data_IF_220030654575
#
_entry.id   IF_220030654575
#
_cell.length_a   1.000
_cell.length_b   1.000
_cell.length_c   1.000
_cell.angle_alpha   90.00
_cell.angle_beta   90.00
_cell.angle_gamma   90.00
#
_symmetry.space_group_name_H-M   'P 1'
#
loop_
_entity.id
_entity.type
_entity.pdbx_description
1 polymer ?
#
# COMPACT_ATOMS: atom_id res chain seq x y z
N UNK A 1 20.92 -4.54 3.99
CA UNK A 1 20.73 -3.35 2.73
C UNK A 1 19.19 -4.28 1.66
N UNK A 2 19.54 -5.65 1.52
CA UNK A 2 18.81 -6.40 0.70
C UNK A 2 17.55 -6.71 1.33
N UNK A 3 18.03 -7.68 2.86
CA UNK A 3 16.97 -7.50 3.76
C UNK A 3 15.92 -6.04 3.78
N UNK A 4 16.23 -4.98 3.61
CA UNK A 4 15.48 -3.94 4.30
C UNK A 4 14.74 -3.28 2.21
N UNK A 5 15.48 -3.89 1.20
CA UNK A 5 14.66 -3.84 0.34
C UNK A 5 13.91 -4.55 -0.18
N UNK A 6 14.07 -6.04 0.30
CA UNK A 6 12.90 -7.24 0.32
C UNK A 6 12.06 -6.50 1.32
N UNK A 7 12.18 -6.46 2.49
CA UNK A 7 11.01 -6.00 3.40
C UNK A 7 10.02 -4.30 2.72
N UNK A 8 10.93 -3.62 2.31
CA UNK A 8 9.76 -2.24 1.69
C UNK A 8 8.90 -2.73 0.24
N UNK A 9 9.49 -3.92 -0.40
CA UNK A 9 9.05 -4.66 -1.53
C UNK A 9 7.70 -5.21 -0.94
N UNK A 10 7.57 -5.91 -0.12
CA UNK A 10 6.54 -6.49 0.53
C UNK A 10 5.31 -5.53 0.91
N UNK A 11 5.66 -4.11 1.46
CA UNK A 11 5.08 -3.32 2.00
C UNK A 11 4.49 -2.89 0.67
N UNK A 12 5.14 -2.44 0.03
CA UNK A 12 4.53 -1.62 -1.42
C UNK A 12 3.24 -2.49 -2.52
N UNK A 13 3.80 -3.88 -2.20
CA UNK A 13 2.55 -4.60 -2.42
C UNK A 13 1.00 -4.57 -1.43
N UNK A 14 1.52 -4.48 -0.53
CA UNK A 14 0.53 -4.50 0.37
C UNK A 14 0.10 -3.00 -0.30
N UNK A 15 0.36 -1.77 -0.33
CA UNK A 15 -0.12 -0.29 -1.10
C UNK A 15 -0.49 -0.75 -2.14
N UNK A 16 -0.37 -0.85 -2.79
CA UNK A 16 -0.88 -1.97 -3.98
C UNK A 16 -2.19 -2.39 -4.24
N UNK A 17 -2.31 -3.63 -3.05
CA UNK A 17 -3.69 -4.24 -2.87
C UNK A 17 -4.49 -3.02 -2.95
N UNK A 18 -3.82 -1.93 -1.55
CA UNK A 18 -5.01 -0.73 -1.34
C UNK A 18 -5.70 -0.22 -2.16
N UNK A 19 -4.25 -0.02 -3.23
CA UNK A 19 -4.68 0.81 -4.72
C UNK A 19 -5.85 0.35 -5.51
N UNK A 20 -5.65 -1.38 -5.50
CA UNK A 20 -6.31 -2.20 -6.54
C UNK A 20 -7.74 -1.56 -5.50
N UNK A 21 -7.97 -2.08 -4.43
CA UNK A 21 -9.61 -1.73 -3.71
C UNK A 21 -9.97 0.10 -3.93
N UNK A 22 -8.87 0.37 -4.04
CA UNK A 22 -9.43 2.20 -4.51
C UNK A 22 -10.51 1.81 -5.86
N UNK A 23 -9.18 1.51 -6.76
CA UNK A 23 -9.30 1.36 -8.38
C UNK A 23 -11.10 0.68 -8.35
N UNK A 24 -10.99 -0.40 -7.75
CA UNK A 24 -12.56 -0.81 -7.48
C UNK A 24 -13.95 -0.33 -7.48
N UNK A 25 -13.60 0.73 -6.69
CA UNK A 25 -14.75 1.96 -5.61
C UNK A 25 -14.80 3.19 -6.61
N UNK A 26 -13.42 3.64 -7.19
CA UNK A 26 -14.09 4.54 -8.39
C UNK A 26 -14.25 4.06 -9.29
N UNK A 27 -14.60 2.95 -9.85
CA UNK A 27 -15.73 2.69 -11.32
C UNK A 27 -16.95 3.09 -11.10
N UNK A 28 -17.48 3.57 -9.88
CA UNK A 28 -18.79 4.31 -10.03
C UNK A 28 -19.14 5.84 -9.96
N UNK A 29 -18.11 6.46 -8.91
CA UNK A 29 -17.76 8.04 -9.49
C UNK A 29 -16.74 8.65 -9.31
N UNK A 30 -16.16 8.45 -10.63
CA UNK A 30 -14.64 8.83 -10.45
C UNK A 30 -13.83 10.38 -9.63
N UNK A 31 -14.65 11.42 -9.89
CA UNK A 31 -14.80 12.70 -9.39
C UNK A 31 -14.62 13.25 -8.31
N UNK A 32 -15.61 12.57 -7.44
CA UNK A 32 -15.44 12.57 -5.61
C UNK A 32 -14.94 12.17 -4.99
N UNK A 33 -13.86 10.72 -5.61
CA UNK A 33 -12.87 10.54 -5.47
C UNK A 33 -11.29 10.65 -4.99
N UNK A 34 -10.96 11.75 -6.36
CA UNK A 34 -10.08 12.07 -7.00
C UNK A 34 -9.35 12.85 -5.88
N UNK A 35 -9.85 13.69 -5.38
CA UNK A 35 -9.26 14.49 -4.09
C UNK A 35 -8.62 13.56 -2.87
N UNK A 36 -9.65 12.63 -2.44
CA UNK A 36 -9.81 11.88 -1.46
C UNK A 36 -8.15 10.58 -1.83
N UNK A 37 -7.79 10.57 -3.35
CA UNK A 37 -6.50 9.65 -3.31
C UNK A 37 -5.35 10.07 -3.58
N UNK A 38 -5.74 11.17 -3.96
CA UNK A 38 -4.08 11.99 -4.59
C UNK A 38 -3.22 12.16 -3.54
N UNK A 39 -3.42 12.25 -2.84
CA UNK A 39 -2.35 12.23 -1.57
C UNK A 39 -1.82 11.39 -1.45
N UNK A 40 -2.44 9.58 -1.21
CA UNK A 40 -1.56 8.50 -1.12
C UNK A 40 -1.07 8.21 -2.43
N UNK A 41 -1.60 8.11 -3.80
CA UNK A 41 -0.52 8.31 -5.16
C UNK A 41 0.48 8.84 -5.37
N UNK A 42 0.51 10.05 -4.66
CA UNK A 42 1.73 10.79 -4.55
C UNK A 42 2.64 10.38 -4.15
N UNK A 43 2.43 9.56 -2.38
CA UNK A 43 3.09 9.28 -1.61
C UNK A 43 3.50 7.70 -1.90
N UNK A 44 2.49 6.95 -2.71
CA UNK A 44 3.23 5.60 -3.62
C UNK A 44 4.18 6.19 -4.78
N UNK A 45 4.40 7.67 -5.20
CA UNK A 45 5.20 7.23 -6.28
C UNK A 45 6.41 7.60 -5.90
N UNK A 46 5.85 8.62 -4.65
CA UNK A 46 7.39 8.77 -3.90
C UNK A 46 8.24 8.02 -3.66
N UNK A 47 7.70 6.63 -2.95
CA UNK A 47 8.68 5.77 -2.47
C UNK A 47 8.74 4.49 -3.32
N UNK A 48 7.96 4.62 -4.30
CA UNK A 48 8.63 3.58 -5.38
C UNK A 48 9.61 4.08 -5.97
N UNK A 49 9.90 5.04 -6.27
CA UNK A 49 10.87 6.03 -7.17
C UNK A 49 11.82 6.40 -5.90
N UNK A 50 12.15 6.14 -4.72
CA UNK A 50 13.32 6.17 -4.25
C UNK A 50 13.59 4.46 -3.62
N UNK A 51 12.66 4.03 -3.84
CA UNK A 51 12.93 2.96 -3.89
C UNK A 51 14.25 1.89 -4.81
N UNK A 52 12.98 2.44 -6.05
CA UNK A 52 13.85 2.17 -7.31
C UNK A 52 15.50 3.10 -8.16
N UNK A 53 15.46 4.27 -6.84
CA UNK A 53 16.65 4.93 -7.16
C UNK A 53 17.90 4.02 -6.04
N UNK A 54 17.15 3.43 -5.22
CA UNK A 54 18.39 2.94 -4.29
C UNK A 54 19.11 1.53 -5.07
N UNK A 55 18.13 1.00 -6.05
CA UNK A 55 18.30 -0.22 -6.38
C UNK A 55 19.18 -0.04 -7.76
N UNK A 56 18.99 0.82 -8.38
CA UNK A 56 19.23 1.38 -9.92
C UNK A 56 20.37 2.19 -10.32
N UNK A 57 20.08 3.66 -9.50
CA UNK A 57 20.51 5.01 -9.51
C UNK A 57 19.89 5.61 -10.84
N UNK A 58 18.87 5.14 -11.27
CA UNK A 58 17.82 5.67 -11.85
C UNK A 58 16.40 6.43 -11.40
N UNK A 59 16.01 7.23 -12.27
CA UNK A 59 14.38 7.68 -12.01
C UNK A 59 13.65 6.61 -12.85
N UNK A 60 12.32 5.82 -12.04
CA UNK A 60 11.54 5.29 -12.66
C UNK A 60 10.64 6.04 -13.37
N UNK A 61 10.25 5.46 -14.85
CA UNK A 61 9.43 6.10 -15.38
C UNK A 61 7.89 5.85 -15.13
N UNK A 62 7.15 6.75 -15.39
CA UNK A 62 5.60 6.74 -15.16
C UNK A 62 5.03 5.66 -15.87
N UNK A 63 5.47 4.63 -16.88
CA UNK A 63 5.14 3.96 -17.57
C UNK A 63 5.29 2.98 -16.99
N UNK A 64 6.06 2.66 -16.24
CA UNK A 64 6.96 1.41 -15.08
C UNK A 64 6.27 1.50 -13.41
N UNK A 65 5.75 2.75 -13.23
CA UNK A 65 5.05 3.10 -12.04
C UNK A 65 3.36 2.12 -12.91
N UNK A 66 2.79 2.56 -13.71
CA UNK A 66 1.49 2.08 -14.05
C UNK A 66 1.36 0.84 -14.57
N UNK A 67 2.73 0.38 -15.07
CA UNK A 67 2.81 -1.31 -15.52
C UNK A 67 2.60 -1.75 -14.07
N UNK A 68 2.86 -1.06 -12.77
CA UNK A 68 2.79 -1.94 -11.40
C UNK A 68 1.27 -1.81 -11.20
N UNK A 69 0.26 -1.11 -11.29
CA UNK A 69 -0.83 -0.38 -11.13
C UNK A 69 -2.16 -0.91 -12.00
N UNK A 70 -1.63 -1.74 -12.96
CA UNK A 70 -2.32 -2.66 -13.65
C UNK A 70 -3.08 -4.02 -13.41
N UNK A 71 -4.09 -3.82 -12.23
CA UNK A 71 -4.65 -5.03 -11.88
C UNK A 71 -5.79 -5.89 -12.73
N UNK A 72 -5.62 -7.25 -13.25
CA UNK A 72 -6.30 -8.23 -13.44
C UNK A 72 -7.40 -8.62 -12.74
N UNK A 73 -8.83 -8.92 -13.32
CA UNK A 73 -9.84 -9.75 -12.39
C UNK A 73 -9.39 -10.93 -11.79
N UNK A 74 -7.91 -11.73 -12.02
CA UNK A 74 -7.66 -12.78 -10.71
C UNK A 74 -7.03 -12.34 -9.98
N UNK A 75 -7.01 -10.96 -9.87
CA UNK A 75 -6.06 -9.85 -8.59
C UNK A 75 -6.85 -9.77 -7.42
N UNK A 76 -8.37 -9.83 -8.02
CA UNK A 76 -9.54 -9.67 -7.16
C UNK A 76 -9.60 -10.80 -5.95
N UNK A 77 -8.96 -11.32 -5.81
CA UNK A 77 -9.46 -13.10 -5.16
C UNK A 77 -8.69 -13.09 -4.17
N UNK A 78 -7.23 -12.15 -4.07
CA UNK A 78 -6.36 -12.73 -3.07
C UNK A 78 -6.43 -11.53 -1.96
N UNK A 79 -7.30 -12.45 -0.87
CA UNK A 79 -7.56 -12.15 0.56
C UNK A 79 -6.15 -12.55 0.65
N UNK A 80 -5.10 -11.68 0.93
CA UNK A 80 -4.28 -12.57 2.17
C UNK A 80 -4.36 -11.44 3.41
N UNK A 81 -4.80 -12.75 3.98
CA UNK A 81 -5.14 -12.44 5.97
C UNK A 81 -3.53 -11.82 6.24
N UNK A 82 -3.79 -10.87 6.62
CA UNK A 82 -2.65 -10.05 7.76
C UNK A 82 -1.86 -10.72 8.87
N UNK A 83 -0.82 -11.03 8.62
CA UNK A 83 -0.05 -11.71 9.55
C UNK A 83 0.22 -10.41 10.32
N UNK A 84 -1.02 -9.68 11.12
CA UNK A 84 -0.78 -9.06 11.95
C UNK A 84 -1.49 -9.02 13.07
N UNK A 85 -2.37 -10.31 13.45
CA UNK A 85 -3.52 -10.39 14.67
C UNK A 85 -2.86 -9.57 16.18
N UNK A 86 -1.90 -10.18 15.92
CA UNK A 86 -1.12 -10.87 17.95
C UNK A 86 -0.44 -9.39 17.82
N UNK A 87 -0.36 -8.22 17.34
CA UNK A 87 0.26 -7.04 17.38
C UNK A 87 -0.84 -6.10 18.14
N UNK A 88 -1.85 -6.09 17.10
CA UNK A 88 -3.21 -5.30 17.72
C UNK A 88 -4.03 -5.26 19.03
N UNK A 89 -4.08 -7.10 19.54
CA UNK A 89 -4.18 -7.32 20.74
C UNK A 89 -3.47 -6.72 21.92
N UNK A 90 -2.77 -6.60 21.91
CA UNK A 90 -1.78 -6.17 23.01
C UNK A 90 -2.00 -4.60 23.15
N UNK A 91 -1.77 -4.00 22.06
CA UNK A 91 -2.27 -2.14 22.30
C UNK A 91 -3.68 -2.59 23.06
N UNK A 92 -4.98 -3.31 22.29
CA UNK A 92 -6.08 -3.09 22.34
C UNK A 92 -6.46 -3.41 24.59
N UNK A 93 -5.54 -4.12 24.90
CA UNK A 93 -5.34 -4.67 26.03
C UNK A 93 -4.85 -3.39 27.44
N UNK A 94 -3.85 -2.99 26.52
CA UNK A 94 -3.38 -1.78 27.26
C UNK A 94 -3.70 -0.93 27.57
N UNK A 95 -4.50 -0.56 26.90
CA UNK A 95 -5.05 0.86 26.71
C UNK A 95 -6.69 0.59 27.79
N UNK A 96 -7.50 -0.60 27.84
CA UNK A 96 -8.06 -0.83 28.42
C UNK A 96 -8.25 -1.12 30.34
N UNK A 97 -6.72 -1.49 30.28
CA UNK A 97 -6.12 -1.18 31.71
C UNK A 97 -5.70 0.31 32.61
N UNK A 98 -5.41 0.60 31.60
CA UNK A 98 -5.60 2.33 31.89
C UNK A 98 -6.80 3.26 32.30
N UNK A 99 -7.85 2.61 31.52
CA UNK A 99 -9.13 3.69 32.46
C UNK A 99 -10.37 2.33 33.19
N UNK A 100 -9.47 1.54 33.80
CA UNK A 100 -10.21 0.94 34.72
C UNK A 100 -10.00 1.20 36.36
N UNK A 101 -9.12 2.62 36.24
CA UNK A 101 -8.56 2.74 37.80
C UNK A 101 -9.62 4.60 38.00
#
# INVERSE_FOLDING_TARGET
MEEILTESEIKLDGVRQKILQVAQELAEDMHQFLQAITTGLQEYVEAVSFQHFIKTHSLISMEEINKQLTFTTEDSGKENKTPSSDAQEKQRNTWKQFHSQ
#
